data_IF_770908745228
#
_entry.id   IF_770908745228
#
_cell.length_a   1.000
_cell.length_b   1.000
_cell.length_c   1.000
_cell.angle_alpha   90.00
_cell.angle_beta   90.00
_cell.angle_gamma   90.00
#
_symmetry.space_group_name_H-M   'P 1'
#
loop_
_entity.id
_entity.type
_entity.pdbx_description
1 polymer ?
#
# COMPACT_ATOMS: atom_id res chain seq x y z
N UNK A 1 -0.86 -15.91 5.09
CA UNK A 1 -2.25 -15.35 5.06
C UNK A 1 -2.44 -14.08 4.85
N UNK A 2 -1.23 -13.45 4.19
CA UNK A 2 -1.20 -11.87 4.60
C UNK A 2 -2.32 -10.80 3.58
N UNK A 3 -2.16 -11.85 2.40
CA UNK A 3 -3.40 -11.30 1.38
C UNK A 3 -4.66 -10.99 1.71
N UNK A 4 -5.29 -11.94 3.05
CA UNK A 4 -6.65 -12.04 3.31
C UNK A 4 -6.92 -10.58 4.46
N UNK A 5 -5.42 -10.39 5.06
CA UNK A 5 -5.70 -8.91 6.25
C UNK A 5 -5.66 -7.76 5.01
N UNK A 6 -4.67 -7.81 4.22
CA UNK A 6 -4.70 -6.51 3.26
C UNK A 6 -6.37 -6.15 2.66
N UNK A 7 -6.92 -7.32 2.27
CA UNK A 7 -8.41 -7.24 1.72
C UNK A 7 -9.01 -6.92 2.69
N UNK A 8 -9.07 -7.27 4.09
CA UNK A 8 -10.32 -7.18 4.84
C UNK A 8 -10.02 -5.30 5.36
N UNK A 9 -8.36 -5.11 5.97
CA UNK A 9 -7.84 -3.70 6.45
C UNK A 9 -8.36 -2.27 5.93
N UNK A 10 -8.13 -2.72 4.62
CA UNK A 10 -8.21 -1.58 3.61
C UNK A 10 -9.67 -1.03 3.43
N UNK A 11 -10.39 -2.22 3.05
CA UNK A 11 -11.50 -1.43 3.04
C UNK A 11 -12.22 -1.23 4.18
N UNK A 12 -12.39 -1.14 5.58
CA UNK A 12 -12.35 -1.04 6.81
C UNK A 12 -12.23 0.22 6.80
N UNK A 13 -10.69 0.77 6.78
CA UNK A 13 -10.31 1.95 7.19
C UNK A 13 -10.78 3.01 5.55
N UNK A 14 -11.04 2.31 4.43
CA UNK A 14 -11.59 3.01 3.26
C UNK A 14 -13.56 3.44 3.86
N UNK A 15 -13.68 2.57 4.30
CA UNK A 15 -15.23 2.51 4.49
C UNK A 15 -15.16 3.71 5.85
N UNK A 16 -14.69 3.42 6.77
CA UNK A 16 -14.37 4.29 7.98
C UNK A 16 -14.23 6.15 7.33
N UNK A 17 -13.07 6.17 6.14
CA UNK A 17 -12.71 7.67 5.40
C UNK A 17 -14.11 8.31 4.93
N UNK A 18 -15.40 6.96 4.17
CA UNK A 18 -15.85 7.00 3.68
C UNK A 18 -17.40 7.85 4.54
N UNK A 19 -17.59 7.19 5.36
CA UNK A 19 -18.49 8.00 6.18
C UNK A 19 -18.25 9.29 6.90
N UNK A 20 -16.25 9.60 6.17
CA UNK A 20 -16.37 11.07 7.54
C UNK A 20 -16.38 12.11 6.36
N UNK A 21 -15.65 11.69 5.05
CA UNK A 21 -15.37 12.60 4.01
C UNK A 21 -16.21 12.41 2.44
N UNK A 22 -17.32 11.15 2.41
CA UNK A 22 -17.46 10.80 1.56
C UNK A 22 -17.29 10.16 0.74
N UNK A 23 -17.62 9.33 -0.33
CA UNK A 23 -17.04 8.26 -1.55
C UNK A 23 -16.02 8.60 -1.80
N UNK A 24 -16.24 9.56 -3.02
CA UNK A 24 -15.55 10.39 -3.47
C UNK A 24 -13.51 10.87 -3.04
N UNK A 25 -13.64 11.46 -1.64
CA UNK A 25 -12.45 11.54 -1.03
C UNK A 25 -11.67 9.92 -0.23
N UNK A 26 -12.99 9.12 0.01
CA UNK A 26 -12.36 7.75 0.32
C UNK A 26 -10.72 7.03 -0.56
N UNK A 27 -11.17 7.58 -2.04
CA UNK A 27 -10.36 7.20 -2.82
C UNK A 27 -9.20 7.50 -2.79
N UNK A 28 -9.16 8.35 -1.79
CA UNK A 28 -7.70 8.81 -1.53
C UNK A 28 -6.93 8.08 -1.22
N UNK A 29 -7.33 6.82 -0.10
CA UNK A 29 -6.69 5.67 1.18
C UNK A 29 -6.02 4.69 -0.13
N UNK A 30 -6.75 4.46 -1.63
CA UNK A 30 -6.18 3.73 -2.65
C UNK A 30 -4.98 4.31 -2.94
N UNK A 31 -5.11 5.85 -3.32
CA UNK A 31 -3.84 6.84 -3.81
C UNK A 31 -2.66 6.28 -3.03
N UNK A 32 -2.89 6.53 -1.68
CA UNK A 32 -2.15 6.03 -0.95
C UNK A 32 -1.24 4.65 -0.60
N UNK A 33 -2.26 3.90 -1.17
CA UNK A 33 -1.53 2.62 -1.10
C UNK A 33 -0.66 2.19 -2.34
N UNK A 34 -1.14 2.86 -3.70
CA UNK A 34 -0.11 2.85 -5.05
C UNK A 34 1.21 3.54 -4.47
N UNK A 35 0.69 5.32 -3.93
CA UNK A 35 2.35 6.01 -3.23
C UNK A 35 3.39 5.04 -3.11
N UNK A 36 2.98 4.13 -1.81
CA UNK A 36 3.20 3.27 -0.98
C UNK A 36 4.13 1.75 -2.17
N UNK A 37 3.27 1.55 -2.93
CA UNK A 37 3.92 0.41 -4.03
C UNK A 37 4.58 0.52 -5.01
N UNK A 38 4.64 2.42 -5.00
CA UNK A 38 5.78 2.93 -6.21
C UNK A 38 7.26 3.24 -5.41
N UNK A 39 7.51 4.22 -4.08
CA UNK A 39 8.13 3.92 -3.38
C UNK A 39 9.06 2.67 -3.12
N UNK A 40 8.29 1.62 -2.83
CA UNK A 40 8.52 0.20 -2.50
C UNK A 40 9.44 -0.26 -3.79
N UNK A 41 9.05 -0.07 -4.65
CA UNK A 41 9.35 -0.66 -6.53
C UNK A 41 10.69 0.55 -6.57
N UNK A 42 10.89 1.35 -6.20
CA UNK A 42 11.92 2.69 -6.46
C UNK A 42 12.95 2.75 -5.57
N UNK A 43 12.91 2.44 -4.40
CA UNK A 43 14.05 2.78 -2.98
C UNK A 43 13.66 1.14 -1.96
N UNK A 44 12.50 0.91 -2.07
CA UNK A 44 12.63 -0.78 -1.03
C UNK A 44 13.18 -2.12 -1.50
N UNK A 45 13.07 -2.28 -2.94
CA UNK A 45 13.04 -3.24 -3.58
C UNK A 45 14.42 -4.13 -3.97
N UNK A 46 15.22 -2.83 -2.93
CA UNK A 46 16.74 -3.41 -2.19
C UNK A 46 16.97 -4.62 -2.31
N UNK A 47 17.96 -5.93 -3.07
CA UNK A 47 19.01 -7.17 -2.88
C UNK A 47 18.97 -7.07 -1.53
N UNK A 48 18.33 -7.77 -0.44
CA UNK A 48 18.66 -8.49 1.31
C UNK A 48 19.90 -8.95 1.32
N UNK A 49 20.59 -9.46 -0.12
CA UNK A 49 21.97 -10.47 -0.08
C UNK A 49 22.98 -9.78 -1.02
N UNK A 50 23.47 -8.68 0.26
CA UNK A 50 24.45 -7.47 -0.02
C UNK A 50 25.94 -8.39 -0.70
N UNK A 51 25.87 -9.49 -0.40
CA UNK A 51 26.63 -10.66 -1.10
C UNK A 51 26.93 -10.92 -2.91
N UNK A 52 25.64 -10.91 -3.34
CA UNK A 52 25.45 -10.94 -4.82
C UNK A 52 26.16 -9.54 -5.79
N UNK A 53 27.52 -9.83 -6.15
CA UNK A 53 27.94 -8.77 -7.32
C UNK A 53 26.61 -8.70 -8.46
N UNK A 54 26.52 -7.18 -8.41
CA UNK A 54 25.27 -6.67 -8.97
C UNK A 54 26.65 -5.75 -9.90
N UNK A 55 26.72 -6.35 -11.02
CA UNK A 55 27.64 -5.96 -12.26
C UNK A 55 27.58 -4.46 -12.27
#
# INVERSE_FOLDING_TARGET
MTLVCGGGILPAIQSWVADMAGYQLSYWVVIAGFVYLLFYALVGSKNVNKEIVVK
#
